data_IF_095411451522
#
_entry.id   IF_095411451522
#
_cell.length_a   1.000
_cell.length_b   1.000
_cell.length_c   1.000
_cell.angle_alpha   90.00
_cell.angle_beta   90.00
_cell.angle_gamma   90.00
#
_symmetry.space_group_name_H-M   'P 1'
#
loop_
_entity.id
_entity.type
_entity.pdbx_description
1 polymer ?
#
# COMPACT_ATOMS: atom_id res chain seq x y z
N UNK A 1 -34.88 -21.56 -45.52
CA UNK A 1 -34.98 -20.01 -46.55
C UNK A 1 -35.43 -19.07 -45.03
N UNK A 2 -34.59 -18.37 -44.46
CA UNK A 2 -34.42 -17.43 -43.43
C UNK A 2 -35.80 -16.84 -42.88
N UNK A 3 -35.68 -16.29 -41.73
CA UNK A 3 -35.87 -14.99 -40.92
C UNK A 3 -37.28 -14.89 -39.80
N UNK A 4 -36.29 -14.18 -38.64
CA UNK A 4 -37.13 -13.49 -38.10
C UNK A 4 -36.19 -12.84 -36.57
N UNK A 5 -35.45 -12.14 -36.50
CA UNK A 5 -35.13 -11.22 -35.56
C UNK A 5 -35.08 -11.57 -33.73
N UNK A 6 -34.02 -11.21 -33.81
CA UNK A 6 -33.83 -10.08 -32.40
C UNK A 6 -32.41 -9.03 -32.93
N UNK A 7 -32.80 -8.30 -33.12
CA UNK A 7 -31.54 -6.92 -32.70
C UNK A 7 -31.96 -6.59 -31.13
N UNK A 8 -30.98 -7.32 -30.20
CA UNK A 8 -30.41 -6.78 -29.32
C UNK A 8 -29.20 -5.50 -29.19
N UNK A 9 -29.85 -4.15 -29.49
CA UNK A 9 -29.14 -3.65 -29.24
C UNK A 9 -28.15 -2.83 -27.96
N UNK A 10 -27.20 -4.04 -27.72
CA UNK A 10 -26.32 -4.48 -26.40
C UNK A 10 -25.33 -2.63 -26.86
N UNK A 11 -26.55 -1.70 -25.50
CA UNK A 11 -26.01 -0.64 -24.91
C UNK A 11 -24.19 -1.05 -24.66
N UNK A 12 -23.53 -0.81 -25.09
CA UNK A 12 -22.61 -0.33 -25.09
C UNK A 12 -22.40 0.51 -23.33
N UNK A 13 -22.75 0.40 -22.85
CA UNK A 13 -22.61 0.44 -21.30
C UNK A 13 -20.93 0.05 -21.61
N UNK A 14 -19.85 0.88 -21.28
CA UNK A 14 -18.51 0.44 -21.18
C UNK A 14 -18.65 0.62 -20.05
N UNK A 15 -18.80 0.17 -19.06
CA UNK A 15 -18.46 -0.03 -17.62
C UNK A 15 -17.04 0.45 -17.45
N UNK A 16 -16.29 1.01 -16.98
CA UNK A 16 -15.44 2.07 -17.13
C UNK A 16 -14.62 1.55 -15.78
N UNK A 17 -14.57 -0.32 -16.04
CA UNK A 17 -13.97 -0.87 -15.39
C UNK A 17 -12.22 -0.70 -15.26
N UNK A 18 -11.69 0.26 -15.04
CA UNK A 18 -10.73 1.04 -15.09
C UNK A 18 -10.21 1.85 -13.97
N UNK A 19 -10.96 1.81 -12.72
CA UNK A 19 -11.10 2.49 -11.98
C UNK A 19 -10.52 1.02 -10.38
N UNK A 20 -9.98 0.10 -10.79
CA UNK A 20 -9.01 -1.18 -9.85
C UNK A 20 -8.07 -0.64 -10.00
N UNK A 21 -7.11 0.23 -10.72
CA UNK A 21 -5.82 0.64 -10.68
C UNK A 21 -5.36 0.42 -8.97
N UNK A 22 -4.64 -0.91 -9.31
CA UNK A 22 -3.30 -1.20 -8.06
C UNK A 22 -4.14 -0.50 -6.70
N UNK A 23 -4.56 -0.75 -5.44
CA UNK A 23 -4.61 -0.57 -4.16
C UNK A 23 -2.91 -1.30 -4.04
N UNK A 24 -1.93 -0.32 -3.94
CA UNK A 24 -0.63 -0.97 -4.31
C UNK A 24 -0.60 -1.26 -2.67
N UNK A 25 0.20 -2.86 -2.60
CA UNK A 25 0.59 -3.42 -1.64
C UNK A 25 1.57 -2.51 -0.33
N UNK A 26 1.31 -2.18 0.84
CA UNK A 26 1.98 -1.63 1.49
C UNK A 26 3.21 -2.23 1.14
N UNK A 27 4.41 -0.64 0.90
CA UNK A 27 5.69 -0.89 0.71
C UNK A 27 6.42 -1.50 2.06
N UNK A 28 7.03 -2.41 1.08
CA UNK A 28 7.63 -3.44 2.25
C UNK A 28 9.16 -3.10 2.57
N UNK A 29 9.70 -2.55 3.63
CA UNK A 29 10.63 -1.72 3.93
C UNK A 29 11.84 -2.89 5.06
N UNK A 30 12.41 -4.17 4.07
CA UNK A 30 13.29 -4.45 4.81
C UNK A 30 14.29 -3.86 4.99
N UNK A 31 15.05 -2.91 4.29
CA UNK A 31 16.43 -2.55 4.64
C UNK A 31 16.75 -0.97 5.14
N UNK A 32 17.32 -0.91 6.38
CA UNK A 32 17.84 0.22 6.99
C UNK A 32 17.43 1.86 6.19
N UNK A 33 18.58 1.62 5.06
CA UNK A 33 18.45 2.55 4.02
C UNK A 33 17.16 2.88 3.26
N UNK A 34 16.11 1.88 2.93
CA UNK A 34 15.06 1.60 2.56
C UNK A 34 14.12 2.41 3.05
N UNK A 35 13.80 2.57 4.38
CA UNK A 35 13.42 2.89 5.69
C UNK A 35 13.82 4.30 5.42
N UNK A 36 15.20 5.02 5.62
CA UNK A 36 15.38 6.38 5.76
C UNK A 36 15.36 7.17 4.52
N UNK A 37 15.21 6.32 3.31
CA UNK A 37 14.89 6.96 2.33
C UNK A 37 13.86 7.14 1.95
N UNK A 38 13.00 6.08 2.70
CA UNK A 38 11.28 6.60 2.99
C UNK A 38 11.19 7.28 3.50
N UNK A 39 11.13 7.91 4.65
CA UNK A 39 11.53 8.54 5.59
C UNK A 39 11.89 10.29 5.34
N UNK A 40 12.72 9.96 4.90
CA UNK A 40 13.44 11.27 3.67
C UNK A 40 12.37 11.62 2.90
N UNK A 41 11.44 11.05 1.89
CA UNK A 41 10.71 10.79 0.91
C UNK A 41 9.23 11.29 1.41
N UNK A 42 8.93 11.02 2.81
CA UNK A 42 7.80 11.36 3.17
C UNK A 42 8.07 12.61 4.34
N UNK A 43 9.12 13.09 4.59
CA UNK A 43 9.46 14.55 5.55
C UNK A 43 8.69 15.25 5.91
N UNK A 44 7.79 15.65 4.58
CA UNK A 44 7.24 16.68 4.26
C UNK A 44 5.68 15.84 4.67
N UNK A 45 5.28 14.92 5.09
CA UNK A 45 3.65 14.66 5.87
C UNK A 45 3.98 13.86 6.98
N UNK A 46 3.18 14.07 7.85
CA UNK A 46 2.76 13.45 8.98
C UNK A 46 2.61 12.00 8.45
N UNK A 47 3.22 11.48 9.31
CA UNK A 47 3.05 9.52 9.48
C UNK A 47 3.33 9.52 10.85
N UNK A 48 2.82 7.76 11.32
CA UNK A 48 2.92 7.38 12.28
C UNK A 48 3.73 6.04 12.38
N UNK A 49 4.49 5.57 12.78
CA UNK A 49 4.85 4.33 12.55
C UNK A 49 4.77 3.24 13.75
N UNK A 50 3.93 2.62 13.64
CA UNK A 50 3.86 1.62 14.66
C UNK A 50 4.57 0.03 14.56
N UNK A 51 5.03 -0.28 16.05
CA UNK A 51 5.74 -1.34 16.01
C UNK A 51 4.62 -2.97 16.63
N UNK A 52 4.38 -3.79 16.19
CA UNK A 52 4.09 -4.96 16.63
C UNK A 52 4.55 -5.29 17.83
N UNK A 53 3.53 -5.48 19.04
CA UNK A 53 4.36 -5.77 19.79
C UNK A 53 4.99 -7.09 20.41
N UNK A 54 4.53 -8.07 18.95
CA UNK A 54 5.36 -9.38 18.84
C UNK A 54 7.04 -9.07 18.75
N UNK A 55 7.33 -7.52 18.01
CA UNK A 55 8.04 -6.98 17.25
C UNK A 55 8.54 -7.77 16.13
N UNK A 56 7.47 -8.42 15.55
CA UNK A 56 7.76 -9.26 14.16
C UNK A 56 7.98 -8.20 12.74
N UNK A 57 7.04 -7.42 13.10
CA UNK A 57 6.80 -6.13 11.91
C UNK A 57 6.02 -5.05 12.56
N UNK A 58 6.86 -3.84 11.89
CA UNK A 58 6.33 -2.75 12.43
C UNK A 58 5.09 -2.20 10.87
N UNK A 59 4.65 -1.00 11.09
CA UNK A 59 3.31 -0.52 9.72
C UNK A 59 4.02 0.94 9.99
N UNK A 60 3.81 1.47 9.03
CA UNK A 60 3.79 3.49 8.84
C UNK A 60 2.59 3.71 8.51
N UNK A 61 1.53 4.41 9.10
CA UNK A 61 -0.19 4.52 9.22
C UNK A 61 0.12 6.09 8.73
N UNK A 62 -0.55 6.33 7.75
CA UNK A 62 -0.63 7.51 6.94
C UNK A 62 -2.18 7.82 7.23
N UNK A 63 -2.56 8.97 7.84
CA UNK A 63 -3.85 9.72 7.24
C UNK A 63 -4.97 8.53 7.53
N UNK A 64 -4.47 7.37 8.54
CA UNK A 64 -5.65 6.22 9.10
C UNK A 64 -5.25 4.64 8.13
N UNK A 65 -4.21 4.98 7.08
CA UNK A 65 -4.27 4.00 5.94
C UNK A 65 -2.27 3.34 6.41
N UNK A 66 -2.19 2.12 6.44
CA UNK A 66 -1.21 1.68 6.24
C UNK A 66 -0.31 1.81 4.28
N UNK A 67 0.74 2.43 4.47
CA UNK A 67 1.69 2.83 3.45
C UNK A 67 2.74 2.27 3.24
N UNK A 68 3.58 1.88 4.30
CA UNK A 68 4.35 0.41 4.32
C UNK A 68 4.29 -0.45 5.54
N UNK A 69 4.74 -1.50 5.48
CA UNK A 69 4.95 -2.34 6.25
C UNK A 69 6.88 -2.41 6.46
N UNK A 70 7.37 -2.68 8.20
CA UNK A 70 8.68 -2.17 8.37
C UNK A 70 8.89 -3.87 8.46
N UNK A 71 9.82 -4.23 8.41
CA UNK A 71 10.51 -5.89 8.28
C UNK A 71 12.12 -5.74 8.36
N UNK A 72 12.71 -6.92 8.84
CA UNK A 72 13.98 -7.22 8.87
C UNK A 72 14.90 -6.37 9.86
N UNK A 73 16.01 -5.78 8.73
CA UNK A 73 16.99 -5.11 9.23
C UNK A 73 16.02 -3.56 9.58
N UNK A 74 15.49 -3.21 8.87
CA UNK A 74 14.74 -1.99 8.92
C UNK A 74 13.77 -1.55 10.43
N UNK A 75 13.40 -2.94 10.61
CA UNK A 75 12.64 -3.14 11.90
C UNK A 75 13.42 -3.48 13.13
N UNK A 76 14.73 -4.04 13.30
CA UNK A 76 15.53 -4.19 14.01
C UNK A 76 15.97 -2.75 14.34
N UNK A 77 16.54 -1.64 13.60
CA UNK A 77 17.00 -0.60 13.75
C UNK A 77 15.82 0.48 14.34
N UNK A 78 14.79 -0.05 14.24
CA UNK A 78 13.72 0.91 14.77
C UNK A 78 13.69 0.72 16.52
N UNK A 79 13.60 -0.87 16.60
CA UNK A 79 13.45 -1.27 18.13
C UNK A 79 14.64 -0.75 18.83
N UNK A 80 15.80 -0.53 18.02
CA UNK A 80 16.66 -0.60 18.87
C UNK A 80 16.98 1.14 19.15
N UNK A 81 16.45 2.33 17.96
CA UNK A 81 16.35 3.59 18.43
C UNK A 81 15.14 3.85 19.52
N UNK A 82 13.99 2.70 19.27
CA UNK A 82 12.97 2.82 20.70
C UNK A 82 13.54 3.14 21.88
N UNK A 83 14.26 1.63 22.01
CA UNK A 83 14.64 1.77 23.60
C UNK A 83 16.13 2.25 24.32
N UNK A 84 16.61 3.59 23.56
CA UNK A 84 17.10 4.82 24.11
C UNK A 84 16.46 6.35 24.25
#
# INVERSE_FOLDING_TARGET
MSNTNILYKQSDNMSKSTNSFLKSAPVELTTVTGYKDFVKRYSHTSFTTVLKEDQTEGYVIKDGDVIATVLGDALKHLIEESHC
#
